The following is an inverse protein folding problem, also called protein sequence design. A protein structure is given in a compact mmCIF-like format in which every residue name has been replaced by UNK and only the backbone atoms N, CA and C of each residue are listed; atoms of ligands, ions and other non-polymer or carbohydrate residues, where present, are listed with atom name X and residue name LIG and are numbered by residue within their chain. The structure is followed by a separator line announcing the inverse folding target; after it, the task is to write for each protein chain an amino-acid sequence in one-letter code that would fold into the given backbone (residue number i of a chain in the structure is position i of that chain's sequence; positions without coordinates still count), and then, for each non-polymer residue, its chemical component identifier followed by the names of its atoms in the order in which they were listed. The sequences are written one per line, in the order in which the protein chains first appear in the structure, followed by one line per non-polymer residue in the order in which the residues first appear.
data_IF_002660387431
#
_entry.id   IF_002660387431
#
_cell.length_a   1.000
_cell.length_b   1.000
_cell.length_c   1.000
_cell.angle_alpha   90.00
_cell.angle_beta   90.00
_cell.angle_gamma   90.00
#
_symmetry.space_group_name_H-M   'P 1'
#
loop_
_entity.id
_entity.type
_entity.pdbx_description
1 polymer ?
#
# COMPACT_ATOMS: atom_id res chain seq x y z
N UNK A 1 2.74 15.75 3.88
CA UNK A 1 1.83 15.50 5.32
C UNK A 1 0.80 14.39 4.48
N UNK A 2 1.06 13.78 5.16
CA UNK A 2 -0.44 12.27 5.25
C UNK A 2 -1.22 12.68 5.86
N UNK A 3 -2.58 13.40 5.36
CA UNK A 3 -3.50 13.38 6.05
C UNK A 3 -4.74 12.79 5.30
N UNK A 4 -6.01 12.03 5.76
CA UNK A 4 -5.87 11.89 7.65
C UNK A 4 -5.08 11.02 7.94
N UNK A 5 -5.15 11.71 9.28
CA UNK A 5 -4.51 10.94 10.41
C UNK A 5 -5.28 10.05 11.14
N UNK A 6 -6.75 9.79 11.18
CA UNK A 6 -7.66 9.16 11.48
C UNK A 6 -8.90 8.64 10.25
N UNK A 7 -9.51 8.00 10.42
CA UNK A 7 -11.08 7.83 9.80
C UNK A 7 -11.60 8.94 9.39
N UNK A 8 -11.69 9.94 10.71
CA UNK A 8 -12.82 11.11 10.51
C UNK A 8 -12.62 11.79 9.96
N UNK A 9 -11.11 12.10 9.40
CA UNK A 9 -10.91 12.85 8.47
C UNK A 9 -10.33 12.25 7.06
N UNK A 10 -11.08 11.51 6.57
CA UNK A 10 -10.71 10.76 5.51
C UNK A 10 -11.79 11.43 4.70
N UNK A 11 -11.11 11.76 3.51
CA UNK A 11 -12.12 12.23 1.98
C UNK A 11 -12.65 13.62 3.12
N UNK A 12 -12.00 14.59 3.92
CA UNK A 12 -12.49 16.04 4.29
C UNK A 12 -11.85 16.82 3.27
N UNK A 13 -12.00 18.15 3.00
CA UNK A 13 -11.97 19.17 2.55
C UNK A 13 -10.65 19.22 2.45
N UNK A 14 -9.58 19.21 3.73
CA UNK A 14 -8.45 19.48 4.18
C UNK A 14 -7.91 18.10 2.87
N UNK A 15 -7.92 17.35 3.11
CA UNK A 15 -7.94 15.93 2.02
C UNK A 15 -7.56 16.72 0.73
N UNK A 16 -8.76 16.94 0.19
CA UNK A 16 -9.19 17.18 -1.18
C UNK A 16 -8.16 18.52 -1.36
N UNK A 17 -8.34 19.72 -0.90
CA UNK A 17 -7.16 20.64 -0.96
C UNK A 17 -5.69 20.17 -1.15
N UNK A 18 -5.16 19.45 -0.18
CA UNK A 18 -4.12 18.83 -0.74
C UNK A 18 -3.72 18.29 -1.81
N UNK A 19 -4.80 17.23 -2.24
CA UNK A 19 -4.35 16.72 -3.73
C UNK A 19 -4.69 17.91 -4.18
N UNK A 20 -5.34 18.91 -4.37
CA UNK A 20 -5.28 20.14 -5.57
C UNK A 20 -3.82 20.72 -5.56
N UNK A 21 -3.42 20.93 -4.25
CA UNK A 21 -2.44 21.77 -4.49
C UNK A 21 -0.96 20.98 -4.93
N UNK A 22 -1.00 19.78 -4.63
CA UNK A 22 -0.24 18.38 -4.98
C UNK A 22 -0.34 18.28 -6.26
N UNK A 23 -1.40 18.68 -7.36
CA UNK A 23 -1.37 18.71 -8.43
C UNK A 23 -0.55 19.99 -8.92
N UNK A 24 -1.17 20.95 -8.70
CA UNK A 24 -0.07 22.16 -8.72
C UNK A 24 1.18 22.04 -8.98
N UNK A 25 1.54 21.37 -7.85
CA UNK A 25 3.06 21.60 -7.24
C UNK A 25 3.63 20.55 -8.11
N UNK A 26 3.03 19.30 -8.68
CA UNK A 26 3.18 18.45 -9.99
C UNK A 26 3.61 18.75 -11.39
N UNK A 27 2.45 19.58 -11.81
CA UNK A 27 2.50 20.37 -13.00
C UNK A 27 3.78 21.15 -12.63
N UNK A 28 4.19 21.97 -11.94
CA UNK A 28 5.20 23.07 -11.71
C UNK A 28 6.39 22.25 -11.80
N UNK A 29 6.55 20.95 -11.29
CA UNK A 29 7.74 19.99 -11.10
C UNK A 29 7.96 19.49 -12.57
N UNK A 30 7.22 19.49 -13.47
CA UNK A 30 7.21 18.88 -14.37
C UNK A 30 7.31 19.93 -15.60
N UNK A 31 6.91 21.19 -15.27
CA UNK A 31 7.47 22.29 -16.44
C UNK A 31 9.73 22.58 -15.75
N UNK A 32 9.42 21.88 -14.69
CA UNK A 32 11.14 22.52 -14.60
C UNK A 32 11.92 20.72 -14.93
N UNK A 33 10.89 19.50 -15.66
CA UNK A 33 11.87 18.61 -16.12
C UNK A 33 12.17 17.54 -14.85
N UNK A 34 11.45 18.05 -13.78
CA UNK A 34 11.56 16.99 -12.52
C UNK A 34 10.60 15.86 -12.63
N UNK A 35 11.18 14.79 -12.42
CA UNK A 35 9.93 13.65 -11.92
C UNK A 35 9.82 14.05 -10.77
N UNK A 36 8.03 13.42 -10.05
CA UNK A 36 7.45 13.60 -9.64
C UNK A 36 6.62 12.40 -8.83
N UNK A 37 6.88 11.72 -7.61
CA UNK A 37 5.72 10.74 -7.01
C UNK A 37 4.97 11.54 -5.97
N UNK A 38 3.97 11.50 -5.72
CA UNK A 38 2.71 11.85 -5.00
C UNK A 38 2.65 11.36 -3.62
N UNK A 39 2.68 11.93 -2.42
CA UNK A 39 2.21 10.76 -1.25
C UNK A 39 0.96 11.10 -1.07
N UNK A 40 0.22 9.81 -0.49
CA UNK A 40 -1.06 9.80 -0.62
C UNK A 40 -1.75 9.93 1.17
N UNK A 41 -3.03 9.75 1.22
CA UNK A 41 -3.72 9.39 2.85
C UNK A 41 -3.13 8.47 3.49
N UNK A 42 -3.32 8.88 4.59
CA UNK A 42 -2.64 7.85 6.26
C UNK A 42 -4.07 6.68 6.03
N UNK A 43 -5.12 7.21 6.57
CA UNK A 43 -6.39 6.22 6.63
C UNK A 43 -7.37 6.86 6.60
N UNK A 44 -7.76 6.01 5.43
CA UNK A 44 -9.33 5.87 4.91
C UNK A 44 -9.87 4.95 4.96
N UNK A 45 -11.24 4.88 5.15
CA UNK A 45 -11.99 3.62 5.27
C UNK A 45 -11.96 2.92 3.71
N UNK A 46 -12.27 1.52 3.96
CA UNK A 46 -11.90 0.50 3.19
C UNK A 46 -12.69 0.95 1.80
N UNK A 47 -14.37 1.17 1.76
CA UNK A 47 -15.40 1.84 0.97
C UNK A 47 -14.68 3.08 0.18
N UNK A 48 -13.85 4.06 0.73
CA UNK A 48 -13.45 5.32 0.04
C UNK A 48 -11.86 5.20 -0.92
N UNK A 49 -11.45 3.88 -0.46
CA UNK A 49 -10.16 4.04 -0.77
C UNK A 49 -9.45 3.97 -2.78
N UNK A 50 -10.70 3.54 -3.40
CA UNK A 50 -11.42 3.42 -4.66
C UNK A 50 -11.51 4.86 -5.32
N UNK A 51 -12.12 5.58 -4.22
CA UNK A 51 -12.07 7.34 -4.80
C UNK A 51 -11.39 7.60 -4.47
N UNK A 52 -10.77 7.44 -3.61
CA UNK A 52 -9.41 8.52 -3.43
C UNK A 52 -8.25 7.99 -4.23
N UNK A 53 -8.19 6.90 -4.67
CA UNK A 53 -6.76 6.97 -5.59
C UNK A 53 -7.53 7.22 -7.06
N UNK A 54 -8.86 7.06 -7.82
CA UNK A 54 -9.21 7.86 -9.06
C UNK A 54 -9.00 9.34 -8.67
N UNK A 55 -9.64 10.16 -7.42
CA UNK A 55 -9.23 11.80 -7.55
C UNK A 55 -7.62 11.98 -7.50
N UNK A 56 -6.94 11.36 -6.88
CA UNK A 56 -5.67 11.61 -7.18
C UNK A 56 -5.18 11.36 -8.73
N UNK A 57 -5.87 10.23 -9.10
CA UNK A 57 -4.99 10.05 -10.61
C UNK A 57 -5.45 11.59 -11.64
N UNK A 58 -7.11 11.88 -11.34
CA UNK A 58 -7.12 12.85 -12.16
C UNK A 58 -6.60 14.10 -11.56
N UNK A 59 -6.47 14.79 -10.19
CA UNK A 59 -5.84 16.10 -9.83
C UNK A 59 -4.35 16.28 -9.99
N UNK A 60 -3.64 14.76 -10.21
CA UNK A 60 -2.25 15.10 -9.91
C UNK A 60 -1.61 14.15 -11.56
N UNK A 61 -2.94 14.46 -12.93
CA UNK A 61 -3.00 14.25 -14.03
C UNK A 61 -1.68 13.06 -14.25
N UNK A 62 -1.90 11.54 -12.93
CA UNK A 62 -1.39 10.41 -13.43
C UNK A 62 0.13 10.53 -13.07
N UNK A 63 0.31 11.37 -12.03
CA UNK A 63 1.97 11.30 -11.30
C UNK A 63 1.73 10.05 -10.39
N UNK A 64 3.07 9.35 -10.44
CA UNK A 64 2.68 8.19 -9.50
C UNK A 64 2.01 8.28 -7.83
N UNK A 65 1.44 7.40 -7.09
CA UNK A 65 0.81 7.48 -6.27
C UNK A 65 1.42 6.55 -5.22
N UNK A 66 2.30 6.85 -4.17
CA UNK A 66 2.81 6.40 -3.23
C UNK A 66 1.50 6.51 -1.74
N UNK A 67 1.51 5.41 -1.33
CA UNK A 67 0.41 5.16 -0.05
C UNK A 67 0.72 3.98 0.95
N UNK A 68 0.97 4.52 2.22
CA UNK A 68 1.12 4.33 3.40
C UNK A 68 -0.37 3.21 3.92
N UNK A 69 -0.59 2.69 3.00
CA UNK A 69 -1.67 1.70 3.22
C UNK A 69 -2.69 2.20 1.84
N UNK A 70 -3.53 2.61 2.52
CA UNK A 70 -3.95 3.54 3.92
C UNK A 70 -4.57 1.96 4.62
N UNK A 71 -4.55 2.73 6.40
CA UNK A 71 -4.88 2.22 7.20
C UNK A 71 -6.59 2.35 7.18
N UNK A 72 -7.17 1.16 7.15
CA UNK A 72 -8.58 0.92 7.04
C UNK A 72 -9.43 0.77 7.69
N UNK A 73 -9.02 0.99 9.48
CA UNK A 73 -9.56 1.03 10.46
C UNK A 73 -8.66 1.86 11.66
N UNK A 74 -9.05 2.37 12.88
CA UNK A 74 -8.22 2.87 14.03
C UNK A 74 -8.10 2.00 14.93
N UNK A 75 -8.92 1.05 15.36
CA UNK A 75 -9.01 0.23 16.16
C UNK A 75 -7.95 -0.60 16.65
N UNK A 76 -6.89 -0.92 15.82
CA UNK A 76 -6.33 -1.73 15.27
C UNK A 76 -4.31 -0.67 15.89
N UNK A 77 -4.70 -0.70 17.15
CA UNK A 77 -2.53 0.19 17.34
C UNK A 77 -1.83 -0.97 17.87
N UNK A 78 -0.80 -1.82 17.03
CA UNK A 78 -0.31 -2.13 17.23
C UNK A 78 -0.51 -3.38 16.08
N UNK A 79 -1.03 -3.45 15.51
CA UNK A 79 -1.59 -4.24 13.69
C UNK A 79 -1.83 -3.42 13.05
N UNK A 80 -0.99 -1.92 12.88
CA UNK A 80 -1.04 -1.31 11.88
C UNK A 80 -0.55 -1.97 10.04
N UNK A 81 0.44 -2.53 10.67
CA UNK A 81 1.20 -3.00 9.58
C UNK A 81 -0.23 -4.18 8.58
N UNK A 82 -1.27 -4.61 9.40
CA UNK A 82 -1.67 -5.63 8.40
C UNK A 82 -3.37 -4.79 8.16
N UNK A 83 -3.77 -3.45 8.96
CA UNK A 83 -4.46 -2.64 8.59
C UNK A 83 -4.26 -1.83 6.90
N UNK A 84 -2.79 -1.53 7.03
CA UNK A 84 -2.31 -1.14 6.10
C UNK A 84 -2.21 -1.97 4.58
N UNK A 85 -1.70 -2.95 4.47
CA UNK A 85 -1.95 -3.88 3.36
C UNK A 85 -3.36 -4.46 3.72
N UNK A 86 -4.52 -4.79 3.97
CA UNK A 86 -5.50 -4.70 3.68
C UNK A 86 -6.04 -3.22 2.01
N UNK A 87 -5.45 -1.96 3.09
CA UNK A 87 -6.07 -0.66 2.44
C UNK A 87 -5.05 -0.70 1.10
N UNK A 88 -3.79 -1.27 1.49
CA UNK A 88 -2.60 -1.11 0.19
C UNK A 88 -2.99 -2.01 -0.80
N UNK A 89 -3.73 -3.39 -0.85
CA UNK A 89 -4.22 -4.04 -1.94
C UNK A 89 -4.91 -3.28 -2.38
N UNK A 90 -6.52 -2.62 -1.94
CA UNK A 90 -7.32 -2.14 -2.61
C UNK A 90 -6.67 -1.14 -3.38
N UNK A 91 -5.42 -0.05 -2.48
CA UNK A 91 -5.27 0.98 -3.21
C UNK A 91 -4.64 0.91 -4.42
N UNK A 92 -3.40 -0.63 -4.32
CA UNK A 92 -2.51 -1.26 -5.54
C UNK A 92 -3.69 -1.33 -6.70
N UNK A 93 -4.63 -1.88 -6.39
CA UNK A 93 -5.72 -2.19 -7.26
C UNK A 93 -6.08 -1.57 -8.12
N UNK A 94 -6.53 -0.29 -7.14
CA UNK A 94 -7.08 1.26 -7.94
C UNK A 94 -5.56 2.27 -8.05
N UNK A 95 -4.94 1.99 -8.60
CA UNK A 95 -3.74 2.92 -9.30
C UNK A 95 -3.00 2.83 -8.64
N UNK A 96 -2.64 2.94 -7.28
CA UNK A 96 -1.32 3.35 -6.29
C UNK A 96 -0.20 2.81 -7.33
N UNK A 97 0.85 3.42 -7.42
CA UNK A 97 2.13 2.92 -7.96
C UNK A 97 2.92 2.73 -6.71
N UNK A 98 3.03 2.78 -5.38
CA UNK A 98 3.90 2.37 -4.98
C UNK A 98 3.23 2.08 -3.34
N UNK A 99 3.28 1.19 -2.29
CA UNK A 99 3.22 0.65 -1.11
C UNK A 99 4.28 1.07 -0.54
N UNK A 100 3.96 2.30 0.45
CA UNK A 100 5.10 1.87 1.83
C UNK A 100 4.66 1.00 2.78
N UNK A 101 5.65 0.66 3.74
CA UNK A 101 5.39 -0.20 4.56
C UNK A 101 4.62 0.70 6.07
N UNK A 102 3.95 -0.15 6.78
CA UNK A 102 3.77 0.03 8.38
C UNK A 102 4.13 -0.43 9.49
N UNK A 103 4.42 -0.14 10.13
CA UNK A 103 5.18 -1.04 11.22
C UNK A 103 4.21 -1.20 12.05
N UNK A 104 4.08 -2.42 13.56
CA UNK A 104 3.09 -2.16 14.57
C UNK A 104 3.37 -1.47 15.44
N UNK A 105 4.36 -0.34 15.40
CA UNK A 105 4.55 0.66 16.36
C UNK A 105 4.47 1.58 15.75
N UNK A 106 3.33 1.95 14.62
CA UNK A 106 3.01 3.36 14.12
C UNK A 106 2.83 4.25 15.20
N UNK A 107 1.70 3.67 15.91
CA UNK A 107 0.65 4.82 16.83
C UNK A 107 1.34 4.54 18.02
N UNK A 108 2.28 3.53 18.24
CA UNK A 108 2.72 3.48 19.63
C UNK A 108 4.47 3.90 20.50
N UNK A 109 5.16 3.55 19.17
CA UNK A 109 6.39 4.03 19.88
C UNK A 109 7.30 4.60 18.16
N UNK A 110 8.66 4.57 18.53
CA UNK A 110 9.95 4.90 17.56
C UNK A 110 9.41 2.91 16.71
N UNK A 111 9.97 2.89 15.88
CA UNK A 111 9.90 1.41 15.37
C UNK A 111 11.19 1.35 15.15
N UNK A 112 11.67 -0.16 15.72
CA UNK A 112 13.04 -0.89 15.59
C UNK A 112 12.91 -1.93 14.61
N UNK A 113 14.24 -2.85 14.36
CA UNK A 113 14.53 -3.45 13.45
C UNK A 113 13.09 -4.56 13.44
N UNK A 114 12.91 -5.21 14.71
CA UNK A 114 11.71 -6.49 14.66
C UNK A 114 10.55 -6.03 13.83
N UNK A 115 10.00 -4.42 14.70
CA UNK A 115 9.23 -3.72 14.15
C UNK A 115 9.02 -3.67 12.53
N UNK A 116 10.01 -3.66 12.12
CA UNK A 116 10.58 -2.59 10.84
C UNK A 116 9.89 -4.06 9.56
N UNK A 117 10.36 -5.65 10.08
CA UNK A 117 9.99 -6.71 9.16
C UNK A 117 8.44 -7.08 9.27
N UNK A 118 7.58 -6.92 10.03
CA UNK A 118 6.50 -7.33 9.67
C UNK A 118 5.73 -6.62 8.76
N UNK A 119 6.08 -5.03 9.26
CA UNK A 119 6.13 -4.01 7.92
C UNK A 119 6.12 -3.97 6.55
N UNK A 120 7.05 -4.71 6.12
CA UNK A 120 7.56 -4.93 5.04
C UNK A 120 7.19 -6.19 4.33
N UNK A 121 6.85 -7.06 5.24
CA UNK A 121 6.46 -8.46 4.97
C UNK A 121 5.04 -7.80 4.24
N UNK A 122 4.16 -7.53 5.04
CA UNK A 122 2.61 -6.85 5.13
C UNK A 122 2.78 -6.25 3.83
N UNK A 123 3.27 -5.55 3.66
CA UNK A 123 3.50 -4.58 2.14
C UNK A 123 3.55 -5.21 1.21
N UNK A 124 4.72 -6.36 0.78
CA UNK A 124 4.96 -7.54 0.17
C UNK A 124 4.00 -8.47 -0.21
N UNK A 125 2.97 -8.36 1.07
CA UNK A 125 2.13 -9.68 0.65
C UNK A 125 0.71 -8.69 -0.18
N UNK A 126 0.42 -7.50 0.17
CA UNK A 126 -0.47 -6.38 -0.58
C UNK A 126 -0.50 -6.49 -1.87
N UNK A 127 0.77 -5.70 -2.09
CA UNK A 127 0.98 -5.80 -3.59
C UNK A 127 0.86 -6.99 -4.74
N UNK A 128 1.62 -8.24 -4.82
CA UNK A 128 1.21 -9.41 -5.40
C UNK A 128 -0.44 -9.51 -5.47
N UNK A 129 -0.94 -9.15 -4.44
CA UNK A 129 -2.87 -9.77 -3.85
C UNK A 129 -3.29 -8.47 -5.36
N UNK A 130 -2.49 -7.79 -5.51
CA UNK A 130 -3.68 -6.76 -6.07
C UNK A 130 -3.05 -6.57 -7.96
N UNK A 131 -1.80 -7.24 -8.06
CA UNK A 131 -1.12 -7.61 -9.50
C UNK A 131 -1.88 -8.84 -9.47
N UNK A 132 -2.19 -9.47 -9.07
CA UNK A 132 -3.11 -10.75 -9.41
C UNK A 132 -4.53 -10.19 -9.51
N UNK A 133 -5.04 -9.13 -8.97
CA UNK A 133 -6.39 -8.33 -9.13
C UNK A 133 -6.31 -8.28 -10.46
N UNK A 134 -5.30 -7.42 -10.60
CA UNK A 134 -5.34 -6.50 -12.19
C UNK A 134 -5.18 -7.34 -13.33
N UNK A 135 -5.15 -8.29 -12.69
CA UNK A 135 -4.79 -9.41 -14.11
C UNK A 135 -2.95 -9.09 -14.67
N UNK A 136 -2.19 -8.67 -13.86
CA UNK A 136 -0.67 -8.42 -14.72
C UNK A 136 0.11 -9.82 -14.99
N UNK A 137 -0.07 -10.01 -16.52
CA UNK A 137 1.19 -10.89 -16.69
C UNK A 137 2.07 -11.44 -15.85
N UNK A 138 1.99 -12.69 -15.47
CA UNK A 138 3.02 -13.42 -14.09
C UNK A 138 3.14 -13.21 -13.13
N UNK A 139 2.07 -12.35 -12.62
CA UNK A 139 1.66 -12.23 -11.05
C UNK A 139 1.20 -12.95 -10.30
N UNK A 140 0.73 -14.34 -10.82
CA UNK A 140 0.32 -15.76 -10.49
C UNK A 140 1.18 -17.07 -10.45
N UNK A 141 2.43 -16.35 -11.10
CA UNK A 141 3.47 -17.50 -10.81
C UNK A 141 3.97 -18.38 -9.85
N UNK A 142 4.28 -17.19 -9.22
CA UNK A 142 4.96 -18.09 -7.86
C UNK A 142 3.65 -18.78 -6.62
N UNK A 143 2.38 -18.23 -6.54
CA UNK A 143 1.09 -18.71 -6.33
C UNK A 143 0.78 -20.13 -6.90
N UNK A 144 1.11 -20.14 -7.96
CA UNK A 144 1.13 -21.08 -8.73
C UNK A 144 2.03 -22.13 -8.76
N UNK A 145 3.25 -22.11 -8.64
CA UNK A 145 4.23 -23.04 -8.15
C UNK A 145 4.08 -23.28 -6.72
N UNK A 146 3.95 -22.13 -5.60
CA UNK A 146 3.34 -22.67 -4.52
C UNK A 146 2.52 -23.73 -4.49
N UNK A 147 1.20 -23.35 -5.15
CA UNK A 147 0.08 -24.42 -5.29
C UNK A 147 0.19 -26.26 -5.38
N UNK A 148 1.36 -25.84 -7.21
CA UNK A 148 1.98 -27.21 -7.16
C UNK A 148 2.65 -28.04 -6.04
N UNK A 149 3.55 -27.46 -5.61
CA UNK A 149 4.69 -28.22 -4.54
C UNK A 149 3.25 -28.62 -3.47
N UNK A 150 2.51 -27.69 -2.96
CA UNK A 150 1.82 -27.94 -1.83
C UNK A 150 0.76 -29.17 -2.03
N UNK A 151 0.15 -29.52 -3.25
CA UNK A 151 -0.32 -30.67 -3.95
C UNK A 151 0.60 -32.06 -3.63
N UNK A 152 1.67 -32.24 -3.51
CA UNK A 152 2.97 -33.47 -3.83
C UNK A 152 3.76 -33.51 -2.33
N UNK A 153 2.61 -32.59 -1.49
CA UNK A 153 3.79 -32.45 -0.19
C UNK A 153 5.42 -32.31 -0.44
N UNK A 154 5.95 -31.30 -1.67
CA UNK A 154 7.04 -30.75 -1.54
C UNK A 154 7.62 -29.97 -1.06
N UNK A 155 7.70 -29.99 0.36
CA UNK A 155 7.91 -29.10 1.03
C UNK A 155 9.32 -28.05 1.14
N UNK A 156 10.33 -28.48 0.36
CA UNK A 156 11.77 -27.64 0.01
C UNK A 156 11.19 -26.66 -1.11
N UNK A 157 10.22 -27.09 -2.30
CA UNK A 157 9.88 -26.29 -3.05
C UNK A 157 8.49 -25.23 -2.29
N UNK A 158 8.00 -26.02 -1.73
CA UNK A 158 7.09 -24.90 -0.80
C UNK A 158 8.00 -23.56 -0.25
N UNK A 159 8.85 -23.73 0.22
CA UNK A 159 9.52 -22.72 1.06
C UNK A 159 10.76 -21.78 0.58
N UNK A 160 11.02 -22.70 -0.94
CA UNK A 160 11.37 -21.47 -1.91
C UNK A 160 10.75 -20.82 -2.50
N UNK A 161 9.26 -20.97 -2.69
CA UNK A 161 8.28 -20.15 -2.87
C UNK A 161 7.93 -18.79 -1.95
N UNK A 162 8.51 -19.35 -0.52
CA UNK A 162 7.73 -18.94 0.64
C UNK A 162 8.61 -17.32 0.87
N UNK A 163 7.83 -16.52 1.09
CA UNK A 163 8.22 -15.16 1.48
C UNK A 163 9.18 -15.06 2.67
N UNK A 164 9.19 -15.64 3.67
CA UNK A 164 9.76 -15.90 4.70
C UNK A 164 10.14 -17.39 5.61
N UNK A 165 10.87 -17.71 5.34
CA UNK A 165 11.24 -18.75 5.62
C UNK A 165 12.39 -19.63 7.01
N UNK A 166 12.77 -18.24 7.65
CA UNK A 166 13.26 -18.12 8.95
C UNK A 166 12.15 -19.04 9.96
N UNK A 167 12.39 -20.34 10.53
CA UNK A 167 12.04 -20.77 11.51
C UNK A 167 12.74 -19.84 12.23
N UNK A 168 11.59 -19.56 13.80
CA UNK A 168 12.40 -19.45 14.68
C UNK A 168 12.28 -20.24 16.06
#
# INVERSE_FOLDING_TARGET
ACRPGCLADATDVCQIEELVRLGELTKRAWDHNVQVMVEGPGHVPLDQVAANMKVQQSICMGAPFYVRGPLVTDIAPGYDHITAAIGGAVAAMNGAAFLCYVTPAEHLALPNVEDTKPGILASTIAAPAADIAKGIPGARDIADQMAAASRVLDWDAQFACALDTAPD
#
